data_IF_037431420022
#
_entry.id   IF_037431420022
#
_cell.length_a   1.000
_cell.length_b   1.000
_cell.length_c   1.000
_cell.angle_alpha   90.00
_cell.angle_beta   90.00
_cell.angle_gamma   90.00
#
_symmetry.space_group_name_H-M   'P 1'
#
loop_
_entity.id
_entity.type
_entity.pdbx_description
1 polymer ?
#
# COMPACT_ATOMS: atom_id res chain seq x y z
N UNK A 1 13.87 -11.54 13.02
CA UNK A 1 12.96 -12.97 12.29
C UNK A 1 13.58 -12.73 10.53
N UNK A 2 13.81 -13.81 10.20
CA UNK A 2 14.49 -13.86 8.45
C UNK A 2 14.51 -12.76 7.95
N UNK A 3 13.25 -12.12 8.27
CA UNK A 3 13.56 -10.92 6.69
C UNK A 3 13.96 -9.66 7.39
N UNK A 4 14.09 -9.64 8.89
CA UNK A 4 14.97 -8.96 9.20
C UNK A 4 16.27 -8.50 9.22
N UNK A 5 16.58 -10.13 9.08
CA UNK A 5 18.14 -10.32 8.69
C UNK A 5 18.73 -10.45 7.49
N UNK A 6 17.93 -10.56 6.39
CA UNK A 6 17.96 -10.49 5.40
C UNK A 6 17.76 -9.39 4.70
N UNK A 7 17.30 -8.39 5.37
CA UNK A 7 17.00 -6.88 4.90
C UNK A 7 18.99 -6.05 5.70
N UNK A 8 18.97 -6.78 6.78
CA UNK A 8 20.24 -6.24 7.21
C UNK A 8 21.33 -6.63 6.82
N UNK A 9 21.60 -7.88 6.21
CA UNK A 9 22.35 -8.53 5.36
C UNK A 9 22.81 -7.59 3.80
N UNK A 10 21.68 -6.86 3.67
CA UNK A 10 21.41 -6.61 2.16
C UNK A 10 21.74 -4.86 2.45
N UNK A 11 21.75 -4.51 3.28
CA UNK A 11 21.95 -2.84 4.19
C UNK A 11 20.32 -2.89 3.23
N UNK A 12 19.34 -3.15 3.38
CA UNK A 12 18.57 -2.42 2.77
C UNK A 12 16.93 -2.41 4.06
N UNK A 13 16.52 -1.07 3.36
CA UNK A 13 14.90 -1.12 4.84
C UNK A 13 13.97 -1.75 4.46
N UNK A 14 13.71 -2.50 5.59
CA UNK A 14 12.07 -3.32 5.52
C UNK A 14 11.24 -2.47 6.09
N UNK A 15 10.20 -3.18 5.03
CA UNK A 15 8.83 -2.27 4.96
C UNK A 15 7.62 -4.17 5.10
N UNK A 16 6.84 -3.38 5.96
CA UNK A 16 6.05 -4.30 6.90
C UNK A 16 4.93 -4.40 6.36
N UNK A 17 4.26 -5.29 6.20
CA UNK A 17 2.81 -5.24 5.03
C UNK A 17 2.27 -6.40 5.92
N UNK A 18 1.60 -6.39 6.98
CA UNK A 18 0.87 -7.93 7.67
C UNK A 18 -0.56 -7.49 7.17
N UNK A 19 -0.89 -8.86 6.58
CA UNK A 19 -2.16 -9.17 5.75
C UNK A 19 -3.06 -9.52 6.51
N UNK A 20 -4.48 -9.17 6.74
CA UNK A 20 -5.77 -9.23 7.24
C UNK A 20 -7.09 -10.40 6.43
N UNK A 21 -7.98 -10.86 7.23
CA UNK A 21 -8.82 -11.07 6.23
C UNK A 21 -9.80 -10.20 5.42
N UNK A 22 -9.35 -9.11 5.71
CA UNK A 22 -10.14 -7.98 5.18
C UNK A 22 -9.47 -7.34 3.99
N UNK A 23 -8.16 -7.39 3.77
CA UNK A 23 -7.16 -6.58 3.33
C UNK A 23 -7.38 -7.12 2.00
N UNK A 24 -7.12 -6.43 0.94
CA UNK A 24 -7.50 -6.17 -0.60
C UNK A 24 -6.16 -5.89 -1.02
N UNK A 25 -5.80 -6.28 -2.39
CA UNK A 25 -4.44 -5.72 -2.51
C UNK A 25 -4.63 -4.76 -3.03
N UNK A 26 -5.41 -4.17 -3.80
CA UNK A 26 -5.65 -2.06 -3.72
C UNK A 26 -4.98 -1.57 -2.93
N UNK A 27 -5.15 -2.07 -1.51
CA UNK A 27 -4.63 -1.54 -0.38
C UNK A 27 -3.56 -1.45 -0.46
N UNK A 28 -2.53 -2.53 -0.86
CA UNK A 28 -1.02 -2.45 -1.16
C UNK A 28 -0.79 -1.15 -1.98
N UNK A 29 -1.53 -0.49 -2.68
CA UNK A 29 -1.24 0.41 -3.41
C UNK A 29 -1.38 1.60 -2.86
N UNK A 30 -3.03 1.95 -2.69
CA UNK A 30 -3.27 3.04 -2.04
C UNK A 30 -4.22 3.19 -1.46
N UNK A 31 -5.15 4.01 -0.11
CA UNK A 31 -5.99 3.62 0.41
C UNK A 31 -6.79 5.46 -0.09
N UNK A 32 -8.29 5.21 0.09
CA UNK A 32 -8.98 6.33 -0.46
C UNK A 32 -10.35 6.77 0.79
N UNK A 33 -9.11 7.98 1.92
CA UNK A 33 -10.06 8.53 2.61
C UNK A 33 -11.33 9.28 1.94
N UNK A 34 -12.29 8.28 2.20
CA UNK A 34 -13.89 8.88 1.35
C UNK A 34 -14.03 9.91 2.99
N UNK A 35 -13.48 9.41 4.41
CA UNK A 35 -14.31 10.13 5.18
C UNK A 35 -13.79 11.34 5.47
N UNK A 36 -12.35 11.81 5.60
CA UNK A 36 -11.89 12.99 5.31
C UNK A 36 -12.26 13.76 4.05
N UNK A 37 -12.27 13.47 3.31
CA UNK A 37 -12.79 14.04 1.99
C UNK A 37 -14.36 14.69 2.07
N UNK A 38 -15.41 13.88 2.91
CA UNK A 38 -16.69 14.13 3.47
C UNK A 38 -16.63 15.31 4.06
N UNK A 39 -15.24 15.07 5.34
CA UNK A 39 -15.50 16.03 6.17
C UNK A 39 -14.74 17.92 5.88
N UNK A 40 -13.96 17.46 4.80
CA UNK A 40 -13.21 18.65 3.71
C UNK A 40 -14.50 19.31 2.87
N UNK A 41 -15.43 18.81 2.14
CA UNK A 41 -16.33 18.99 1.50
C UNK A 41 -17.39 20.14 2.68
N UNK A 42 -17.77 19.86 3.76
CA UNK A 42 -18.35 20.20 4.73
C UNK A 42 -18.11 21.73 4.91
N UNK A 43 -16.60 21.36 5.30
CA UNK A 43 -16.21 23.07 5.49
C UNK A 43 -15.41 23.90 4.73
N UNK A 44 -16.04 23.45 3.39
CA UNK A 44 -15.60 24.30 2.31
C UNK A 44 -14.18 25.31 2.11
N UNK A 45 -13.15 23.71 2.22
CA UNK A 45 -11.97 23.61 2.14
C UNK A 45 -11.72 23.74 0.63
N UNK A 46 -10.90 24.22 -0.24
CA UNK A 46 -10.59 24.52 -1.37
C UNK A 46 -9.88 23.16 -1.83
N UNK A 47 -9.16 22.71 -0.67
CA UNK A 47 -8.44 21.57 -1.26
C UNK A 47 -9.30 20.04 -1.40
N UNK A 48 -10.96 20.29 -1.13
CA UNK A 48 -11.99 19.23 -1.93
C UNK A 48 -11.47 18.83 -3.15
N UNK A 49 -11.14 19.43 -3.90
CA UNK A 49 -11.43 19.60 -5.64
C UNK A 49 -10.05 18.58 -5.84
N UNK A 50 -9.04 18.03 -5.27
CA UNK A 50 -7.94 17.39 -5.19
C UNK A 50 -7.96 16.48 -4.89
N UNK A 51 -8.46 15.49 -5.28
CA UNK A 51 -8.49 13.82 -5.13
C UNK A 51 -7.25 13.70 -4.45
N UNK A 52 -6.19 13.96 -4.89
CA UNK A 52 -4.40 13.39 -4.40
C UNK A 52 -4.36 13.45 -3.07
N UNK A 53 -5.23 14.29 -2.54
CA UNK A 53 -5.14 15.20 -0.77
C UNK A 53 -5.58 14.04 -0.08
N UNK A 54 -6.76 12.91 -0.69
CA UNK A 54 -7.63 11.97 0.05
C UNK A 54 -6.87 10.84 -0.44
N UNK A 55 -5.42 10.43 -0.77
CA UNK A 55 -5.51 9.24 -1.00
C UNK A 55 -3.98 9.22 -0.07
N UNK A 56 -3.87 7.74 0.73
CA UNK A 56 -3.12 7.92 1.60
C UNK A 56 -2.25 6.42 0.87
N UNK A 57 -1.21 6.83 0.48
CA UNK A 57 -0.13 5.64 0.09
C UNK A 57 -0.16 4.15 0.96
N UNK A 58 -0.47 3.09 -0.04
CA UNK A 58 -0.11 1.87 0.71
C UNK A 58 0.95 1.01 0.72
N UNK A 59 1.27 -0.21 1.45
CA UNK A 59 2.97 -0.51 1.11
C UNK A 59 3.81 -0.39 0.48
N UNK A 60 2.76 -1.29 -0.92
CA UNK A 60 3.11 -1.37 -2.16
C UNK A 60 3.76 -0.28 -2.26
N UNK A 61 2.92 1.10 -2.58
CA UNK A 61 3.33 2.07 -3.33
C UNK A 61 4.45 2.29 -2.63
N UNK A 62 4.34 2.71 -1.25
CA UNK A 62 5.82 3.01 -0.72
C UNK A 62 7.30 2.33 -1.11
N UNK A 63 7.42 1.19 -1.33
CA UNK A 63 8.28 0.36 -1.40
C UNK A 63 8.34 0.66 -3.20
N UNK A 64 7.33 1.03 -4.08
CA UNK A 64 8.28 1.24 -5.42
C UNK A 64 8.33 2.86 -5.37
N UNK A 65 7.94 3.37 -4.66
CA UNK A 65 8.18 5.28 -4.85
C UNK A 65 9.68 5.32 -3.75
N UNK A 66 10.19 4.36 -3.53
CA UNK A 66 11.37 4.06 -2.55
C UNK A 66 13.25 4.96 -3.91
N UNK A 67 13.51 5.70 -3.01
CA UNK A 67 14.44 6.32 -4.17
C UNK A 67 15.81 5.19 -4.09
N UNK A 68 15.89 3.95 -2.77
CA UNK A 68 16.57 3.28 -2.90
C UNK A 68 15.70 2.00 -2.95
N UNK A 69 16.38 0.29 -3.50
CA UNK A 69 16.01 -1.08 -3.03
C UNK A 69 15.66 -1.09 -1.57
N UNK A 70 14.67 -1.68 -1.20
CA UNK A 70 14.12 -1.98 -0.03
C UNK A 70 13.52 -2.93 -0.14
N UNK A 71 13.46 -4.25 0.92
CA UNK A 71 12.59 -5.61 1.38
C UNK A 71 11.22 -5.11 1.79
N UNK A 72 10.13 -5.27 0.97
CA UNK A 72 8.59 -5.94 1.20
C UNK A 72 8.35 -6.96 1.98
N UNK A 73 8.31 -7.02 3.46
CA UNK A 73 7.67 -8.45 3.86
C UNK A 73 6.37 -8.52 3.89
N UNK A 74 5.37 -9.36 3.16
CA UNK A 74 4.13 -9.05 3.00
C UNK A 74 3.48 -10.80 4.10
N UNK A 75 3.67 -10.34 4.84
CA UNK A 75 3.24 -11.47 6.16
C UNK A 75 1.54 -12.02 6.11
N UNK A 76 1.46 -13.25 6.75
CA UNK A 76 -0.38 -13.86 7.06
C UNK A 76 -0.74 -13.72 5.84
N UNK A 77 -0.59 -13.70 4.75
CA UNK A 77 -0.97 -13.94 3.36
C UNK A 77 -2.25 -15.11 3.15
N UNK A 78 -2.21 -16.14 4.15
CA UNK A 78 -2.62 -16.91 4.07
C UNK A 78 -4.30 -16.64 4.64
N UNK A 79 -4.27 -15.46 5.78
CA UNK A 79 -5.12 -15.07 6.32
C UNK A 79 -6.65 -14.39 5.36
N UNK A 80 -5.70 -13.93 4.06
CA UNK A 80 -6.35 -13.17 2.44
C UNK A 80 -7.73 -13.74 2.29
N UNK A 81 -8.56 -13.11 1.69
CA UNK A 81 -9.30 -13.55 0.52
C UNK A 81 -8.36 -14.48 -0.71
N UNK A 82 -9.33 -16.03 -1.12
CA UNK A 82 -8.55 -16.82 -2.10
C UNK A 82 -8.42 -15.52 -3.16
N UNK A 83 -9.09 -14.81 -3.49
CA UNK A 83 -8.45 -14.33 -4.79
C UNK A 83 -7.15 -13.21 -4.54
N UNK A 84 -6.92 -12.80 -3.40
CA UNK A 84 -6.02 -12.11 -2.85
C UNK A 84 -4.62 -12.64 -3.32
N UNK A 85 -3.91 -13.25 -3.42
CA UNK A 85 -2.71 -13.21 -4.35
C UNK A 85 -2.42 -13.26 -5.81
N UNK A 86 -3.55 -13.66 -6.38
CA UNK A 86 -4.48 -13.42 -7.77
C UNK A 86 -3.86 -12.06 -8.33
N UNK A 87 -4.99 -10.80 -7.23
CA UNK A 87 -4.74 -9.43 -7.47
C UNK A 87 -3.67 -9.00 -7.01
N UNK A 88 -2.31 -9.34 -6.20
CA UNK A 88 -1.53 -8.58 -5.47
C UNK A 88 -0.43 -9.14 -6.82
N UNK A 89 -0.51 -10.20 -7.18
CA UNK A 89 0.16 -10.55 -8.70
C UNK A 89 -0.08 -9.68 -9.91
N UNK A 90 -1.05 -9.69 -10.46
CA UNK A 90 -1.31 -8.58 -11.17
C UNK A 90 -1.11 -7.20 -10.98
N UNK A 91 -0.88 -6.68 -9.77
CA UNK A 91 -0.70 -5.31 -9.60
C UNK A 91 0.97 -5.00 -9.59
N UNK A 92 1.13 -6.14 -8.70
CA UNK A 92 2.76 -6.15 -9.30
C UNK A 92 3.36 -6.29 -10.53
N UNK A 93 2.61 -6.76 -11.39
CA UNK A 93 2.86 -6.81 -12.92
C UNK A 93 2.61 -5.63 -13.81
N UNK A 94 1.38 -4.89 -12.97
CA UNK A 94 1.21 -4.03 -14.12
C UNK A 94 2.78 -2.92 -13.55
N UNK A 95 2.80 -2.57 -12.68
CA UNK A 95 3.80 -1.40 -11.90
C UNK A 95 2.89 -0.17 -12.46
N UNK A 96 2.14 -0.11 -12.39
CA UNK A 96 1.19 1.13 -13.03
C UNK A 96 0.44 1.90 -11.88
N UNK A 97 0.61 3.25 -11.67
CA UNK A 97 -0.70 3.20 -11.26
C UNK A 97 -1.96 4.18 -11.74
N UNK A 98 -2.68 4.13 -11.60
CA UNK A 98 -3.81 4.90 -11.99
C UNK A 98 -4.78 5.91 -10.98
N UNK A 99 -4.45 7.08 -11.09
CA UNK A 99 -5.06 7.82 -10.39
C UNK A 99 -5.61 9.14 -10.50
#
# INVERSE_FOLDING_TARGET
MLAEEVARALDKQLINWHIKSTSKAQQGLYEYDAVSRLRGSQLGDGRVQDVSNYIRKGKLWTAFDSTEQVVLLIDEIDKADIEFPNDLLNELDRMEFFV
#
